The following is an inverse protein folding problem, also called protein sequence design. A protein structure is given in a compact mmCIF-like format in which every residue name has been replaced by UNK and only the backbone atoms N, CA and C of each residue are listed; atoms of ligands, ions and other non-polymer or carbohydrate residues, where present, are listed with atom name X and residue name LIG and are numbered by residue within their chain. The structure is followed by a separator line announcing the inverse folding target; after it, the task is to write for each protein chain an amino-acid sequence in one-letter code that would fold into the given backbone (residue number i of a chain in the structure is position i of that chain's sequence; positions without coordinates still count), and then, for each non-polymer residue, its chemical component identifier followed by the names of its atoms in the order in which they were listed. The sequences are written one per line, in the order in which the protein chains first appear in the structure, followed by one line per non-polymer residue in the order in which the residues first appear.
data_IF_272466805892
#
_entry.id   IF_272466805892
#
_cell.length_a   1.000
_cell.length_b   1.000
_cell.length_c   1.000
_cell.angle_alpha   90.00
_cell.angle_beta   90.00
_cell.angle_gamma   90.00
#
_symmetry.space_group_name_H-M   'P 1'
#
loop_
_entity.id
_entity.type
_entity.pdbx_description
1 polymer ?
#
# COMPACT_ATOMS: atom_id res chain seq x y z
N UNK A 1 -18.98 -10.19 12.93
CA UNK A 1 -18.41 -8.45 12.67
C UNK A 1 -20.13 -7.94 12.65
N UNK A 2 -20.77 -7.77 13.87
CA UNK A 2 -22.10 -6.87 14.08
C UNK A 2 -22.67 -6.54 13.05
N UNK A 3 -21.68 -5.41 12.85
CA UNK A 3 -21.59 -3.93 12.10
C UNK A 3 -21.56 -3.84 10.61
N UNK A 4 -20.94 -5.20 9.98
CA UNK A 4 -21.47 -5.74 8.75
C UNK A 4 -22.61 -6.71 8.62
N UNK A 5 -22.85 -7.07 9.49
CA UNK A 5 -23.71 -8.75 9.82
C UNK A 5 -22.95 -9.34 9.57
N UNK A 6 -21.89 -10.01 9.31
CA UNK A 6 -20.96 -10.96 9.31
C UNK A 6 -21.16 -11.71 10.47
N UNK A 7 -21.37 -13.11 9.88
CA UNK A 7 -21.97 -13.73 11.37
C UNK A 7 -20.92 -15.62 11.26
N UNK A 8 -20.05 -15.84 10.46
CA UNK A 8 -19.21 -16.09 10.32
C UNK A 8 -17.81 -16.51 9.32
N UNK A 9 -16.76 -16.16 9.51
CA UNK A 9 -15.68 -16.11 7.80
C UNK A 9 -14.61 -17.67 8.80
N UNK A 10 -14.51 -18.15 7.45
CA UNK A 10 -13.74 -19.11 7.39
C UNK A 10 -12.56 -19.09 6.80
N UNK A 11 -11.54 -19.77 6.97
CA UNK A 11 -9.98 -19.74 6.30
C UNK A 11 -9.63 -21.11 5.64
N UNK A 12 -9.00 -21.50 4.70
CA UNK A 12 -8.41 -22.02 4.00
C UNK A 12 -7.21 -22.51 5.12
N UNK A 13 -6.85 -23.86 5.25
CA UNK A 13 -5.30 -24.72 5.16
C UNK A 13 -4.30 -23.76 5.71
N UNK A 14 -4.09 -22.59 4.15
CA UNK A 14 -2.72 -22.22 4.16
C UNK A 14 -3.14 -20.18 5.11
N UNK A 15 -4.57 -19.97 5.70
CA UNK A 15 -4.81 -19.23 6.08
C UNK A 15 -5.29 -18.33 4.83
N UNK A 16 -5.87 -18.27 3.90
CA UNK A 16 -6.74 -17.22 2.97
C UNK A 16 -7.79 -17.61 3.57
N UNK A 17 -8.90 -16.63 2.98
CA UNK A 17 -9.94 -15.76 3.28
C UNK A 17 -10.80 -17.04 2.48
N UNK A 18 -11.96 -17.82 3.03
CA UNK A 18 -12.33 -18.94 1.95
C UNK A 18 -13.68 -18.74 2.13
N UNK A 19 -14.60 -18.53 2.97
CA UNK A 19 -15.55 -18.17 2.68
C UNK A 19 -16.13 -16.75 4.07
N UNK A 20 -16.98 -16.16 3.71
CA UNK A 20 -17.74 -15.26 4.76
C UNK A 20 -19.13 -15.34 4.31
N UNK A 21 -20.24 -15.61 5.71
CA UNK A 21 -21.45 -16.11 5.66
C UNK A 21 -21.93 -14.35 6.66
N UNK A 22 -22.78 -14.12 5.93
CA UNK A 22 -23.71 -12.82 6.77
C UNK A 22 -25.16 -13.38 7.23
N UNK A 23 -25.32 -12.47 8.14
CA UNK A 23 -26.71 -12.91 9.25
C UNK A 23 -28.00 -13.36 8.28
N UNK A 24 -28.01 -12.51 7.09
CA UNK A 24 -28.84 -12.94 6.25
C UNK A 24 -28.73 -14.26 5.34
N UNK A 25 -28.13 -15.04 5.50
CA UNK A 25 -27.65 -15.94 4.80
C UNK A 25 -27.04 -16.20 3.48
N UNK A 26 -26.65 -14.43 2.59
CA UNK A 26 -25.67 -14.67 1.78
C UNK A 26 -24.16 -14.91 1.75
N UNK A 27 -23.84 -15.16 1.15
CA UNK A 27 -21.93 -15.56 1.15
C UNK A 27 -21.47 -15.31 0.23
N UNK A 28 -20.38 -15.23 0.49
CA UNK A 28 -19.03 -14.65 -0.35
C UNK A 28 -17.96 -15.14 -0.70
N UNK A 29 -17.35 -16.00 -1.50
CA UNK A 29 -16.47 -17.43 -1.58
C UNK A 29 -15.14 -16.93 -1.90
N UNK A 30 -14.30 -17.28 -1.81
CA UNK A 30 -12.90 -16.92 -2.66
C UNK A 30 -11.90 -18.64 -2.81
N UNK A 31 -11.54 -18.62 -3.64
CA UNK A 31 -10.40 -19.89 -4.40
C UNK A 31 -9.20 -19.19 -4.71
N UNK A 32 -8.30 -19.60 -4.19
CA UNK A 32 -7.08 -19.68 -4.69
C UNK A 32 -6.11 -20.43 -5.13
N UNK A 33 -5.15 -20.37 -5.80
CA UNK A 33 -3.75 -21.71 -6.19
C UNK A 33 -3.06 -21.72 -4.72
N UNK A 34 -2.08 -22.65 -4.95
CA UNK A 34 -0.82 -22.93 -3.88
C UNK A 34 -0.25 -21.72 -3.48
N UNK A 35 -0.03 -21.00 -4.21
CA UNK A 35 0.86 -19.42 -3.91
C UNK A 35 -0.19 -18.34 -3.17
N UNK A 36 -1.37 -18.20 -3.17
CA UNK A 36 -2.26 -17.29 -2.81
C UNK A 36 -2.85 -17.02 -3.43
N UNK A 37 -2.39 -16.76 -4.87
CA UNK A 37 -3.53 -15.83 -5.94
C UNK A 37 -4.50 -16.69 -5.82
N UNK A 38 -5.22 -15.30 -5.79
CA UNK A 38 -6.95 -15.35 -5.91
C UNK A 38 -7.36 -15.66 -7.58
N UNK A 39 -7.97 -16.97 -7.39
CA UNK A 39 -8.34 -17.32 -8.85
C UNK A 39 -10.08 -17.42 -9.13
N UNK A 40 -10.99 -17.04 -7.64
CA UNK A 40 -11.91 -17.23 -8.40
C UNK A 40 -12.62 -16.49 -7.10
N UNK A 41 -14.01 -15.48 -6.90
CA UNK A 41 -14.69 -14.70 -5.98
C UNK A 41 -16.46 -15.27 -6.49
N UNK A 42 -16.79 -15.41 -5.46
CA UNK A 42 -18.00 -16.00 -5.77
C UNK A 42 -19.05 -15.05 -4.81
N UNK A 43 -19.98 -14.50 -5.33
CA UNK A 43 -21.09 -13.72 -4.57
C UNK A 43 -22.47 -14.78 -4.53
N UNK A 44 -23.17 -15.27 -3.21
CA UNK A 44 -23.73 -15.91 -3.03
C UNK A 44 -25.29 -15.19 -2.25
N UNK A 45 -26.33 -14.93 -3.41
CA UNK A 45 -27.96 -14.25 -2.74
C UNK A 45 -28.70 -14.89 -3.56
N UNK A 46 -29.87 -14.17 -3.91
CA UNK A 46 -30.93 -14.74 -4.74
C UNK A 46 -30.71 -14.72 -5.79
N UNK A 47 -29.24 -14.75 -6.89
CA UNK A 47 -29.01 -14.74 -7.76
C UNK A 47 -26.99 -14.59 -7.33
N UNK A 48 -26.49 -15.76 -8.01
CA UNK A 48 -25.19 -16.09 -7.50
C UNK A 48 -24.73 -15.43 -9.13
N UNK A 49 -23.16 -14.79 -8.32
CA UNK A 49 -22.27 -13.94 -9.59
C UNK A 49 -20.87 -14.32 -9.15
N UNK A 50 -20.13 -14.61 -10.05
CA UNK A 50 -19.02 -15.35 -10.26
C UNK A 50 -17.93 -14.48 -10.80
N UNK A 51 -16.95 -13.97 -10.47
CA UNK A 51 -15.43 -13.41 -10.93
C UNK A 51 -14.57 -14.68 -11.08
N UNK A 52 -14.03 -14.72 -11.80
CA UNK A 52 -12.51 -15.54 -12.69
C UNK A 52 -11.69 -14.89 -13.09
N UNK A 53 -10.29 -14.48 -12.38
CA UNK A 53 -9.21 -14.14 -12.55
C UNK A 53 -7.86 -15.20 -12.94
N UNK A 54 -7.39 -14.81 -14.29
CA UNK A 54 -6.49 -15.55 -14.84
C UNK A 54 -5.57 -15.00 -15.56
N UNK A 55 -4.19 -14.46 -14.64
CA UNK A 55 -3.61 -13.45 -15.16
C UNK A 55 -4.23 -12.02 -14.82
N UNK A 56 -4.33 -11.09 -16.02
CA UNK A 56 -4.97 -9.99 -16.22
C UNK A 56 -6.15 -10.09 -16.61
N UNK A 57 -6.83 -11.16 -16.87
CA UNK A 57 -8.07 -11.41 -17.66
C UNK A 57 -8.92 -11.61 -16.47
N UNK A 58 -10.15 -10.47 -16.48
CA UNK A 58 -11.13 -11.02 -15.52
C UNK A 58 -12.42 -11.31 -16.10
N UNK A 59 -13.06 -12.47 -15.71
CA UNK A 59 -14.34 -13.17 -16.40
C UNK A 59 -15.40 -12.62 -15.32
N UNK A 60 -16.64 -12.37 -15.69
CA UNK A 60 -17.66 -11.85 -14.55
C UNK A 60 -18.72 -13.30 -15.33
N UNK A 61 -18.82 -13.88 -14.83
CA UNK A 61 -20.46 -15.25 -15.13
C UNK A 61 -19.55 -15.46 -16.23
N UNK A 62 -18.46 -16.36 -16.42
CA UNK A 62 -17.97 -16.81 -17.41
C UNK A 62 -17.80 -16.20 -18.79
N UNK A 63 -17.94 -14.61 -18.71
CA UNK A 63 -17.98 -13.99 -19.61
C UNK A 63 -16.34 -13.34 -19.61
N UNK A 64 -15.74 -12.89 -21.13
CA UNK A 64 -15.05 -12.00 -20.55
C UNK A 64 -15.17 -10.51 -20.19
N UNK A 65 -14.70 -9.98 -19.42
CA UNK A 65 -14.95 -8.34 -19.02
C UNK A 65 -14.12 -7.53 -19.26
N UNK A 66 -12.97 -8.32 -18.54
CA UNK A 66 -11.63 -6.80 -18.98
C UNK A 66 -10.36 -7.47 -18.91
N UNK A 67 -9.72 -6.73 -19.38
CA UNK A 67 -8.26 -7.43 -19.19
C UNK A 67 -7.58 -5.79 -18.73
N UNK A 68 -6.61 -6.31 -17.72
CA UNK A 68 -6.06 -5.39 -16.44
C UNK A 68 -4.64 -5.48 -16.87
N UNK A 69 -4.24 -3.73 -16.92
CA UNK A 69 -2.64 -3.77 -17.67
C UNK A 69 -2.66 -2.18 -16.95
N UNK A 70 -0.91 -1.98 -16.51
CA UNK A 70 -0.27 -1.24 -15.63
C UNK A 70 -1.11 -0.01 -16.22
N UNK A 71 -1.70 0.84 -15.42
CA UNK A 71 -2.37 2.28 -15.65
C UNK A 71 -3.75 2.20 -16.41
N UNK A 72 -4.21 1.03 -15.88
CA UNK A 72 -5.58 0.55 -16.83
C UNK A 72 -6.53 -0.50 -16.32
N UNK A 73 -7.43 -0.25 -17.67
CA UNK A 73 -7.98 -1.90 -18.21
C UNK A 73 -8.95 -1.49 -19.42
N UNK A 74 -8.98 -2.73 -20.34
CA UNK A 74 -9.51 -2.94 -21.80
C UNK A 74 -11.18 -3.37 -20.75
N UNK A 75 -12.11 -2.89 -21.25
CA UNK A 75 -13.37 -3.85 -21.38
C UNK A 75 -13.71 -3.70 -22.93
N UNK A 76 -14.45 -4.45 -23.30
CA UNK A 76 -15.57 -5.01 -24.72
C UNK A 76 -16.48 -4.17 -24.59
N UNK A 77 -16.69 -4.11 -26.00
CA UNK A 77 -17.98 -3.39 -26.56
C UNK A 77 -19.11 -4.59 -26.59
N UNK A 78 -20.05 -3.98 -27.03
CA UNK A 78 -21.17 -5.66 -27.54
C UNK A 78 -20.78 -6.24 -29.37
N UNK A 79 -19.81 -5.32 -29.94
CA UNK A 79 -19.73 -6.10 -30.84
C UNK A 79 -18.04 -6.52 -30.66
N UNK A 80 -17.78 -6.65 -29.63
CA UNK A 80 -16.01 -7.45 -28.90
C UNK A 80 -15.30 -6.44 -29.19
N UNK A 81 -15.26 -5.21 -29.57
CA UNK A 81 -14.13 -4.40 -29.80
C UNK A 81 -13.71 -3.74 -28.20
N UNK A 82 -12.66 -3.93 -28.32
CA UNK A 82 -11.71 -3.05 -27.15
C UNK A 82 -11.40 -1.79 -26.45
N UNK A 83 -12.12 -1.44 -25.64
CA UNK A 83 -12.15 0.18 -25.20
C UNK A 83 -11.54 0.00 -24.17
N UNK A 84 -10.40 1.18 -23.81
CA UNK A 84 -9.48 1.24 -23.11
C UNK A 84 -9.94 2.23 -21.98
N UNK A 85 -9.50 2.04 -20.93
CA UNK A 85 -10.11 2.91 -19.75
C UNK A 85 -8.62 3.37 -18.69
N UNK A 86 -8.37 4.54 -18.76
CA UNK A 86 -6.78 4.80 -17.70
C UNK A 86 -7.20 5.36 -16.41
N UNK A 87 -6.40 4.83 -15.12
CA UNK A 87 -6.04 5.33 -14.40
C UNK A 87 -5.60 6.61 -14.13
N UNK A 88 -6.17 7.34 -13.31
CA UNK A 88 -5.54 8.87 -12.63
C UNK A 88 -5.49 8.39 -11.04
N UNK A 89 -4.18 8.45 -10.80
CA UNK A 89 -3.79 7.62 -9.35
C UNK A 89 -2.93 9.11 -8.44
N UNK A 90 -3.17 9.19 -7.13
CA UNK A 90 -2.49 9.48 -6.56
C UNK A 90 -1.25 8.69 -6.14
N UNK A 91 -0.65 10.00 -5.08
CA UNK A 91 0.82 9.28 -4.69
C UNK A 91 1.11 8.13 -4.10
N UNK A 92 0.07 7.45 -3.22
CA UNK A 92 -0.34 5.97 -2.66
C UNK A 92 -0.59 5.04 -4.02
N UNK A 93 -0.74 5.61 -4.92
CA UNK A 93 -1.49 4.47 -5.85
C UNK A 93 -2.64 4.17 -5.97
N UNK A 94 -4.13 5.33 -4.78
CA UNK A 94 -5.03 5.09 -5.27
C UNK A 94 -5.83 5.85 -6.59
N UNK A 95 -6.60 4.71 -7.21
CA UNK A 95 -7.25 5.09 -8.22
C UNK A 95 -8.23 6.33 -7.92
N UNK A 96 -7.79 7.63 -8.25
CA UNK A 96 -8.75 8.72 -8.12
C UNK A 96 -9.67 9.07 -9.43
N UNK A 97 -9.45 8.90 -10.51
CA UNK A 97 -10.16 9.24 -11.76
C UNK A 97 -10.16 8.07 -12.88
N UNK A 98 -10.74 7.93 -13.75
CA UNK A 98 -11.36 7.16 -14.69
C UNK A 98 -11.26 7.34 -15.36
N UNK A 99 -10.14 7.93 -16.53
CA UNK A 99 -10.90 8.25 -18.16
C UNK A 99 -10.72 7.07 -19.54
N UNK A 100 -11.84 7.31 -20.52
CA UNK A 100 -11.76 6.47 -21.27
C UNK A 100 -10.62 6.64 -22.39
N UNK A 101 -10.03 6.46 -23.02
CA UNK A 101 -9.81 7.01 -24.41
C UNK A 101 -9.99 8.03 -25.34
N UNK A 102 -10.85 8.71 -25.39
CA UNK A 102 -11.37 9.84 -25.83
C UNK A 102 -11.40 10.67 -24.35
N UNK A 103 -10.47 10.72 -23.26
CA UNK A 103 -10.32 11.69 -22.56
C UNK A 103 -11.72 11.98 -21.48
N UNK A 104 -12.54 11.23 -21.97
CA UNK A 104 -13.91 11.65 -21.12
C UNK A 104 -13.57 11.08 -19.69
N UNK A 105 -13.81 11.55 -18.44
CA UNK A 105 -13.92 11.24 -17.54
C UNK A 105 -15.26 10.18 -16.67
N UNK A 106 -14.86 8.92 -16.63
CA UNK A 106 -15.98 7.82 -16.37
C UNK A 106 -16.51 7.84 -14.98
N UNK A 107 -15.22 7.92 -14.16
CA UNK A 107 -15.44 7.22 -12.22
C UNK A 107 -14.31 8.73 -11.74
N UNK A 108 -14.32 8.94 -11.05
CA UNK A 108 -14.12 9.78 -9.86
C UNK A 108 -14.16 9.24 -8.20
N UNK A 109 -13.29 8.91 -7.91
CA UNK A 109 -13.11 8.13 -6.06
C UNK A 109 -12.70 9.22 -5.40
N UNK A 110 -13.25 9.73 -3.88
CA UNK A 110 -12.24 10.64 -3.03
C UNK A 110 -12.43 9.59 -1.78
N UNK A 111 -11.69 9.57 -1.02
CA UNK A 111 -10.98 8.71 -0.11
C UNK A 111 -10.94 9.90 1.17
N UNK A 112 -10.95 9.00 2.12
CA UNK A 112 -10.29 9.30 4.13
C UNK A 112 -9.10 9.00 4.11
N UNK A 113 -8.17 9.37 4.50
CA UNK A 113 -6.88 8.96 4.50
C UNK A 113 -6.67 7.82 4.78
N UNK A 114 -7.20 6.94 5.49
CA UNK A 114 -7.31 5.60 5.49
C UNK A 114 -8.25 4.27 4.53
N UNK A 115 -8.06 5.19 3.45
CA UNK A 115 -8.98 4.29 2.30
C UNK A 115 -10.45 4.11 2.30
N UNK A 116 -10.79 5.03 3.44
CA UNK A 116 -12.80 5.06 3.51
C UNK A 116 -13.44 5.38 2.39
N UNK A 117 -14.14 5.21 1.20
CA UNK A 117 -14.36 6.17 0.25
C UNK A 117 -15.00 7.00 0.66
N UNK A 118 -15.32 7.66 0.41
CA UNK A 118 -16.03 9.24 0.52
C UNK A 118 -17.56 9.13 -0.44
N UNK A 119 -18.65 8.96 -0.52
CA UNK A 119 -19.46 8.45 -1.13
C UNK A 119 -20.29 9.59 -1.53
N UNK A 120 -20.23 10.71 -1.09
CA UNK A 120 -21.03 11.84 -1.39
C UNK A 120 -20.34 12.99 -2.57
N UNK A 121 -18.96 12.75 -2.53
CA UNK A 121 -18.07 12.93 -3.40
C UNK A 121 -17.53 12.33 -4.89
N UNK A 122 -18.25 11.20 -4.52
CA UNK A 122 -17.95 10.20 -5.70
C UNK A 122 -18.98 9.84 -6.86
N UNK A 123 -18.28 9.77 -8.18
CA UNK A 123 -19.16 9.34 -9.10
C UNK A 123 -18.91 8.35 -9.70
N UNK A 124 -19.86 7.62 -9.49
CA UNK A 124 -19.80 6.52 -11.22
C UNK A 124 -19.20 5.02 -10.16
N UNK A 125 -18.95 5.01 -8.73
CA UNK A 125 -18.32 3.92 -7.89
C UNK A 125 -18.13 3.03 -8.21
N UNK A 126 -19.36 2.39 -8.61
CA UNK A 126 -19.33 0.71 -9.50
C UNK A 126 -18.77 0.45 -10.28
N UNK A 127 -18.28 1.66 -11.27
CA UNK A 127 -17.46 1.08 -12.69
C UNK A 127 -16.84 0.35 -12.94
N UNK A 128 -15.54 0.28 -11.99
CA UNK A 128 -14.36 -0.69 -11.67
C UNK A 128 -14.53 -0.86 -9.93
N UNK A 129 -13.52 -1.82 -9.52
CA UNK A 129 -13.62 -2.31 -8.39
C UNK A 129 -12.26 -1.64 -7.36
N UNK A 130 -11.32 -1.55 -8.80
CA UNK A 130 -9.54 -1.34 -8.02
C UNK A 130 -10.16 0.52 -7.92
N UNK A 131 -9.58 0.75 -6.48
CA UNK A 131 -9.55 1.79 -5.57
C UNK A 131 -8.68 2.36 -5.06
N UNK A 132 -8.81 2.33 -3.71
CA UNK A 132 -7.57 2.87 -2.61
C UNK A 132 -6.22 2.09 -2.47
N UNK A 133 -5.20 2.48 -3.07
CA UNK A 133 -3.91 1.88 -3.53
C UNK A 133 -4.00 0.92 -4.07
N UNK A 134 -4.69 1.04 -5.34
CA UNK A 134 -4.96 0.11 -6.45
C UNK A 134 -5.36 -1.29 -6.11
N UNK A 135 -6.20 -1.29 -5.10
CA UNK A 135 -6.74 -2.40 -4.69
C UNK A 135 -8.71 -2.83 -4.67
N UNK A 136 -8.46 -3.64 -5.08
CA UNK A 136 -9.82 -4.40 -5.43
C UNK A 136 -10.86 -4.28 -4.03
N UNK A 137 -12.02 -3.23 -4.40
CA UNK A 137 -12.81 -3.28 -3.38
C UNK A 137 -14.17 -4.17 -3.39
N UNK A 138 -14.12 -4.76 -2.19
CA UNK A 138 -15.44 -5.56 -2.38
C UNK A 138 -16.63 -4.83 -1.32
N UNK A 139 -17.51 -4.41 -1.92
CA UNK A 139 -18.60 -4.02 -1.43
C UNK A 139 -19.76 -5.06 -1.18
N UNK A 140 -19.83 -5.56 -2.10
CA UNK A 140 -21.18 -7.12 -2.21
C UNK A 140 -21.14 -7.36 -1.11
N UNK A 141 -22.65 -7.52 -0.78
CA UNK A 141 -23.56 -7.76 0.52
C UNK A 141 -23.49 -6.54 1.54
N UNK A 142 -22.45 -5.19 1.45
CA UNK A 142 -22.23 -4.54 2.75
C UNK A 142 -20.89 -4.74 2.91
N UNK A 143 -19.76 -6.02 2.47
CA UNK A 143 -18.62 -6.31 3.56
C UNK A 143 -17.44 -4.97 3.29
N UNK A 144 -17.28 -3.86 2.28
CA UNK A 144 -16.57 -2.85 1.90
C UNK A 144 -15.19 -3.03 2.62
N UNK A 145 -14.48 -4.07 1.88
CA UNK A 145 -12.84 -4.64 1.83
C UNK A 145 -12.35 -4.23 1.00
N UNK A 146 -10.66 -3.72 1.15
CA UNK A 146 -9.97 -4.31 0.05
C UNK A 146 -9.24 -5.54 0.57
N UNK A 147 -9.12 -6.25 -0.97
CA UNK A 147 -7.81 -7.38 -1.04
C UNK A 147 -6.73 -7.03 -1.31
N UNK A 148 -6.03 -6.63 -0.87
CA UNK A 148 -4.59 -6.58 -0.61
C UNK A 148 -3.52 -8.47 -0.61
N UNK A 149 -4.10 -9.49 -1.25
CA UNK A 149 -3.50 -10.80 -1.29
C UNK A 149 -3.59 -11.44 -0.22
N UNK A 150 -2.67 -11.38 0.35
CA UNK A 150 -2.55 -11.89 1.93
C UNK A 150 -3.09 -11.79 2.93
N UNK A 151 -4.27 -10.36 3.04
CA UNK A 151 -5.02 -9.91 4.28
C UNK A 151 -6.11 -9.13 3.38
N UNK A 152 -7.31 -9.12 3.95
CA UNK A 152 -8.20 -8.40 3.85
C UNK A 152 -8.68 -6.91 4.68
N UNK A 153 -8.38 -5.39 3.94
CA UNK A 153 -7.84 -4.33 4.75
C UNK A 153 -9.60 -4.17 4.65
N UNK A 154 -10.67 -3.83 6.02
CA UNK A 154 -11.16 -3.37 6.21
C UNK A 154 -11.12 -1.35 6.60
N UNK A 155 -11.46 -0.70 6.09
CA UNK A 155 -10.95 0.79 5.76
C UNK A 155 -12.18 1.34 6.93
N UNK A 156 -13.08 1.14 7.08
CA UNK A 156 -14.03 1.50 8.75
C UNK A 156 -13.22 1.12 9.77
N UNK A 157 -12.42 0.21 9.79
CA UNK A 157 -11.76 -0.50 11.13
C UNK A 157 -10.48 -0.03 11.52
N UNK A 158 -10.10 0.49 10.02
CA UNK A 158 -8.49 0.51 10.00
C UNK A 158 -7.86 -0.33 10.36
N UNK A 159 -8.32 -1.84 10.17
CA UNK A 159 -7.71 -2.80 10.66
C UNK A 159 -7.63 -3.73 9.52
N UNK A 160 -6.71 -4.83 9.60
CA UNK A 160 -6.73 -6.20 8.66
C UNK A 160 -8.22 -6.73 9.36
N UNK A 161 -8.24 -7.68 8.53
CA UNK A 161 -9.00 -8.73 8.62
C UNK A 161 -8.50 -10.26 9.98
N UNK A 162 -7.53 -9.99 9.78
CA UNK A 162 -6.50 -11.28 10.52
C UNK A 162 -5.07 -11.01 11.02
N UNK A 163 -4.40 -12.02 11.84
CA UNK A 163 -3.14 -11.42 12.49
C UNK A 163 -2.59 -11.22 10.77
N UNK A 164 -1.82 -10.62 11.11
CA UNK A 164 -0.22 -10.65 10.37
C UNK A 164 0.48 -12.00 10.25
N UNK A 165 0.91 -12.43 9.10
CA UNK A 165 1.81 -13.85 8.90
C UNK A 165 3.31 -13.23 9.76
N UNK A 166 3.33 -12.04 9.26
CA UNK A 166 4.51 -11.62 9.60
C UNK A 166 5.11 -11.08 11.27
N UNK A 167 4.25 -10.79 11.77
CA UNK A 167 3.51 -10.11 12.71
C UNK A 167 4.39 -10.22 13.99
N UNK A 168 5.41 -11.68 14.37
CA UNK A 168 6.51 -11.52 15.07
C UNK A 168 7.81 -10.80 14.92
N UNK A 169 7.72 -10.09 13.24
CA UNK A 169 8.83 -9.10 13.39
C UNK A 169 8.35 -7.76 13.75
N UNK A 170 6.83 -7.69 14.32
CA UNK A 170 6.33 -6.13 14.56
C UNK A 170 6.04 -6.41 15.95
N UNK A 171 6.80 -6.91 17.07
CA UNK A 171 6.31 -7.45 18.45
C UNK A 171 5.74 -6.26 19.27
N UNK A 172 6.07 -4.98 18.64
CA UNK A 172 5.24 -3.69 19.13
C UNK A 172 4.59 -3.39 18.81
N UNK A 173 4.04 -3.76 17.91
CA UNK A 173 2.84 -3.36 17.24
C UNK A 173 1.51 -4.37 16.91
N UNK A 174 0.65 -4.01 17.18
CA UNK A 174 -0.41 -4.43 17.03
C UNK A 174 -0.89 -5.85 15.28
N UNK A 175 -0.81 -6.33 15.85
CA UNK A 175 -0.91 -7.65 14.14
C UNK A 175 -1.60 -7.65 13.75
N UNK A 176 -3.12 -6.32 14.04
CA UNK A 176 -3.84 -5.71 12.70
C UNK A 176 -3.94 -4.45 12.48
N UNK A 177 -2.79 -3.70 12.41
CA UNK A 177 -2.49 -2.66 12.51
C UNK A 177 -2.28 -2.50 10.81
N UNK A 178 -2.74 -1.32 10.17
CA UNK A 178 -2.69 -0.78 8.89
C UNK A 178 -1.39 -0.29 8.95
N UNK A 179 -0.62 -0.53 7.90
CA UNK A 179 0.49 0.69 7.75
C UNK A 179 0.97 1.53 8.78
N UNK A 180 1.46 0.63 10.25
CA UNK A 180 1.89 2.02 11.00
C UNK A 180 1.21 2.50 12.10
N UNK A 181 -0.07 2.81 11.51
CA UNK A 181 -0.89 4.20 11.56
C UNK A 181 -0.64 5.18 10.72
N UNK A 182 0.22 5.45 9.87
CA UNK A 182 0.29 6.22 8.76
C UNK A 182 0.13 5.91 6.96
N UNK A 183 -0.92 6.10 6.83
CA UNK A 183 -0.90 5.58 5.78
C UNK A 183 -0.93 6.43 4.35
N UNK A 184 -0.81 7.69 4.93
CA UNK A 184 -0.23 8.90 4.13
C UNK A 184 1.19 8.69 3.40
N UNK A 185 2.19 7.70 4.07
CA UNK A 185 3.67 7.54 3.27
C UNK A 185 3.52 6.28 3.41
N UNK A 186 2.75 5.58 4.00
CA UNK A 186 3.11 3.84 4.16
C UNK A 186 1.82 3.17 2.96
N UNK A 187 2.61 2.31 2.38
CA UNK A 187 1.57 1.25 2.21
C UNK A 187 1.97 -0.44 2.43
N UNK A 188 0.72 -0.79 2.22
CA UNK A 188 1.00 -2.61 2.16
C UNK A 188 0.63 -2.83 0.96
N UNK A 189 1.70 -2.94 0.01
CA UNK A 189 0.58 -3.49 -1.50
C UNK A 189 0.39 -5.23 -1.44
N UNK A 190 0.98 -5.96 -0.45
CA UNK A 190 0.62 -7.52 -0.25
C UNK A 190 -0.21 -8.25 0.41
N UNK A 191 -0.32 -7.25 1.42
CA UNK A 191 -0.73 -7.39 2.74
C UNK A 191 0.48 -8.12 3.86
N UNK A 192 1.31 -8.08 3.38
CA UNK A 192 2.26 -8.73 4.51
C UNK A 192 3.54 -8.01 4.99
N UNK A 193 3.55 -6.54 3.97
CA UNK A 193 4.78 -5.73 4.42
C UNK A 193 4.24 -3.89 4.13
N UNK A 194 4.47 -3.34 5.46
CA UNK A 194 4.25 -1.75 5.12
C UNK A 194 5.95 -1.85 4.16
N UNK A 195 5.14 -0.62 3.43
CA UNK A 195 6.14 0.08 2.66
C UNK A 195 6.27 1.36 2.80
N UNK A 196 7.16 2.32 2.55
CA UNK A 196 7.55 3.62 3.08
C UNK A 196 7.64 4.29 1.62
N UNK A 197 6.59 4.92 0.63
CA UNK A 197 6.86 5.57 -0.20
C UNK A 197 7.68 6.45 -0.75
N UNK A 198 8.71 7.13 0.30
CA UNK A 198 9.64 8.48 0.24
C UNK A 198 11.25 7.32 0.22
N UNK A 199 11.40 5.95 0.34
CA UNK A 199 12.54 5.34 0.80
C UNK A 199 12.97 4.35 -0.45
N UNK A 200 14.18 4.37 -1.12
CA UNK A 200 14.01 3.12 -2.50
C UNK A 200 14.89 1.91 -1.66
N UNK A 201 14.60 0.76 -2.63
CA UNK A 201 14.81 -0.43 -2.10
C UNK A 201 15.64 -1.34 -3.12
N UNK A 202 16.53 -1.38 -2.63
CA UNK A 202 17.37 -2.19 -3.54
C UNK A 202 17.21 -3.22 -4.25
N UNK A 203 16.21 -4.13 -3.82
CA UNK A 203 15.98 -5.19 -4.13
C UNK A 203 14.42 -5.41 -5.19
N UNK A 204 14.00 -3.99 -4.89
CA UNK A 204 12.85 -3.44 -5.33
C UNK A 204 12.14 -2.24 -5.50
N UNK A 205 13.33 -1.66 -6.74
CA UNK A 205 13.12 -0.44 -7.38
C UNK A 205 12.02 0.49 -7.26
N UNK A 206 10.83 -0.19 -7.83
CA UNK A 206 9.70 -0.10 -7.97
C UNK A 206 8.46 0.90 -6.65
N UNK A 207 9.53 0.31 -5.21
CA UNK A 207 8.53 0.85 -3.99
C UNK A 207 10.22 0.89 -3.16
N UNK A 208 9.66 1.86 -2.31
CA UNK A 208 10.32 2.67 -1.32
C UNK A 208 10.10 1.30 0.41
N UNK A 209 11.34 1.12 0.63
CA UNK A 209 10.98 0.42 1.90
C UNK A 209 11.80 0.96 2.63
N UNK A 210 11.30 0.92 4.08
CA UNK A 210 12.17 1.29 5.28
C UNK A 210 11.94 0.15 6.36
N UNK A 211 13.05 -0.50 6.76
CA UNK A 211 12.92 -1.25 8.30
C UNK A 211 12.09 -0.51 8.96
N UNK A 212 11.45 -0.80 10.05
CA UNK A 212 11.28 -0.58 11.50
C UNK A 212 12.50 0.01 12.08
N UNK A 213 13.18 -0.69 12.34
CA UNK A 213 14.30 0.27 13.20
C UNK A 213 14.75 1.98 12.09
N UNK A 214 14.84 1.29 10.66
CA UNK A 214 15.36 2.47 10.07
C UNK A 214 14.06 3.66 10.24
N UNK A 215 12.66 3.17 10.10
CA UNK A 215 11.40 4.09 10.91
C UNK A 215 11.92 4.89 12.08
N UNK A 216 12.07 3.74 12.92
CA UNK A 216 12.30 4.37 14.15
C UNK A 216 13.16 5.64 14.20
N UNK A 217 14.70 4.94 14.09
CA UNK A 217 15.54 5.84 14.03
C UNK A 217 15.56 7.20 13.33
N UNK A 218 14.89 7.41 12.02
CA UNK A 218 14.33 8.61 11.64
C UNK A 218 13.18 9.45 11.93
N UNK A 219 12.35 8.99 12.79
CA UNK A 219 11.67 9.52 14.00
C UNK A 219 12.02 10.32 14.90
N UNK A 220 13.24 9.48 15.53
CA UNK A 220 14.37 10.13 16.65
C UNK A 220 15.16 11.30 15.88
N UNK A 221 15.29 10.97 14.66
CA UNK A 221 16.35 11.99 13.87
C UNK A 221 15.57 13.12 13.74
N UNK A 222 14.60 12.82 12.89
CA UNK A 222 13.68 14.14 12.89
C UNK A 222 13.18 15.05 14.01
N UNK A 223 13.34 14.30 15.29
CA UNK A 223 13.37 15.42 16.24
C UNK A 223 14.48 15.96 17.41
N UNK A 224 15.45 15.47 16.67
CA UNK A 224 16.79 16.32 16.82
C UNK A 224 16.92 17.78 15.83
N UNK A 225 17.88 18.86 16.63
CA UNK A 225 18.05 19.91 15.92
C UNK A 225 18.57 19.83 14.69
N UNK A 226 18.93 18.63 14.47
CA UNK A 226 19.99 18.37 13.26
C UNK A 226 19.17 17.89 12.27
N UNK A 227 18.46 17.08 12.47
CA UNK A 227 17.55 16.41 11.74
C UNK A 227 16.68 17.47 11.42
N UNK A 228 15.80 18.02 11.76
CA UNK A 228 14.74 19.38 11.63
C UNK A 228 15.72 20.16 11.02
N UNK A 229 16.77 20.29 10.67
CA UNK A 229 17.18 21.46 9.75
C UNK A 229 17.17 20.57 8.49
N UNK A 230 18.06 19.73 8.43
CA UNK A 230 18.10 18.48 7.17
C UNK A 230 17.00 18.18 6.67
N UNK A 231 16.28 17.76 7.43
CA UNK A 231 14.75 17.31 6.89
C UNK A 231 13.80 18.36 6.13
N UNK A 232 14.12 19.57 7.01
CA UNK A 232 13.42 21.02 6.20
C UNK A 232 14.09 21.51 5.28
N UNK A 233 15.28 21.20 4.88
CA UNK A 233 16.00 22.36 4.02
C UNK A 233 15.66 21.49 2.59
N UNK A 234 15.71 19.97 2.82
CA UNK A 234 15.53 19.21 1.58
C UNK A 234 13.72 18.91 1.16
N UNK A 235 12.88 19.12 2.32
CA UNK A 235 11.84 18.82 1.96
C UNK A 235 11.08 19.99 1.28
N UNK A 236 9.84 20.02 0.06
CA UNK A 236 9.76 21.19 -0.75
C UNK A 236 8.90 22.12 0.56
N UNK A 237 9.24 23.53 -0.04
CA UNK A 237 8.12 24.92 0.97
C UNK A 237 7.33 24.49 1.18
N UNK A 238 6.75 23.86 2.26
CA UNK A 238 5.42 24.25 3.01
C UNK A 238 4.86 22.96 3.08
N UNK A 239 5.95 21.56 2.48
CA UNK A 239 5.44 20.52 2.57
C UNK A 239 6.00 19.90 3.93
N UNK A 240 5.82 18.31 4.61
CA UNK A 240 5.96 17.58 5.69
C UNK A 240 6.86 16.75 5.84
N UNK A 241 7.53 16.46 6.30
CA UNK A 241 8.24 15.31 5.97
C UNK A 241 8.63 15.08 7.42
N UNK A 242 8.43 13.50 8.27
CA UNK A 242 8.14 13.25 9.67
C UNK A 242 7.95 14.51 10.17
N UNK A 243 7.21 15.04 9.90
CA UNK A 243 6.96 16.18 11.07
C UNK A 243 7.41 17.36 11.40
N UNK A 244 8.40 17.45 10.03
CA UNK A 244 9.27 18.52 10.08
C UNK A 244 9.05 19.29 8.86
N UNK A 245 9.23 20.78 8.78
CA UNK A 245 7.97 21.61 7.74
C UNK A 245 9.06 22.11 6.93
N UNK A 246 9.28 21.68 5.89
CA UNK A 246 10.11 22.04 4.41
C UNK A 246 10.45 23.80 4.10
N UNK A 247 11.37 23.77 4.21
CA UNK A 247 11.94 25.37 4.03
C UNK A 247 12.37 25.29 2.52
N UNK A 248 12.27 23.85 1.60
CA UNK A 248 12.68 24.17 0.32
C UNK A 248 14.13 24.48 -0.23
N UNK A 249 15.03 24.91 0.55
CA UNK A 249 16.26 25.09 0.31
C UNK A 249 17.44 24.39 -0.81
N UNK A 250 17.17 22.99 -0.33
CA UNK A 250 17.87 22.48 -1.70
C UNK A 250 16.41 21.13 -1.97
N UNK A 251 14.99 21.61 -1.96
CA UNK A 251 14.26 20.57 -2.77
C UNK A 251 14.72 20.58 -4.22
N UNK A 252 15.28 20.95 -4.52
CA UNK A 252 15.49 20.83 -6.23
C UNK A 252 16.70 19.16 -6.21
N UNK A 253 17.44 18.73 -4.80
CA UNK A 253 18.15 17.69 -4.89
C UNK A 253 17.66 16.74 -3.82
N UNK A 254 17.98 15.40 -4.98
CA UNK A 254 17.49 14.21 -3.64
C UNK A 254 18.34 13.94 -2.26
N UNK A 255 17.57 14.11 -1.83
CA UNK A 255 18.27 13.25 -0.02
C UNK A 255 17.75 11.75 -0.30
N UNK A 256 19.09 11.30 -0.35
CA UNK A 256 18.80 9.79 0.11
C UNK A 256 19.46 9.24 0.91
N UNK A 257 18.66 8.76 1.85
CA UNK A 257 18.99 8.40 3.11
C UNK A 257 18.72 6.50 3.04
N UNK A 258 20.03 6.03 3.47
CA UNK A 258 20.68 4.50 3.31
C UNK A 258 20.21 4.13 4.49
N UNK A 259 19.57 3.00 4.76
CA UNK A 259 19.95 1.81 5.55
C UNK A 259 21.38 0.67 5.58
N UNK A 260 22.46 0.65 6.33
CA UNK A 260 23.34 -0.57 6.16
C UNK A 260 23.03 -0.93 7.12
N UNK A 261 23.58 -2.29 6.73
CA UNK A 261 23.44 -3.48 7.41
C UNK A 261 24.90 -3.93 7.99
N UNK A 262 25.30 -3.11 9.31
CA UNK A 262 26.89 -3.44 10.05
C UNK A 262 26.87 -4.85 10.15
N UNK A 263 26.19 -5.88 10.29
CA UNK A 263 26.07 -7.26 10.82
C UNK A 263 26.93 -7.92 10.04
N UNK A 264 27.74 -7.35 8.75
CA UNK A 264 28.36 -7.55 8.06
C UNK A 264 29.99 -7.10 8.40
N UNK A 265 31.07 -8.02 8.86
CA UNK A 265 32.30 -8.18 9.75
C UNK A 265 32.98 -7.02 8.89
N UNK A 266 33.02 -6.73 7.75
CA UNK A 266 33.71 -6.13 6.29
C UNK A 266 33.35 -4.78 6.42
N UNK A 267 32.21 -4.79 6.46
CA UNK A 267 31.04 -2.84 6.54
C UNK A 267 31.64 -2.19 7.68
N UNK A 268 31.22 -3.18 8.94
CA UNK A 268 31.76 -3.13 10.60
C UNK A 268 33.07 -2.37 10.28
N UNK A 269 34.18 -2.62 9.80
CA UNK A 269 35.25 -2.13 9.98
C UNK A 269 35.74 -1.01 9.33
N UNK A 270 35.17 -1.32 8.65
CA UNK A 270 35.22 0.62 7.74
C UNK A 270 34.72 1.84 8.27
N UNK A 271 33.47 0.82 9.00
CA UNK A 271 32.56 2.20 9.46
C UNK A 271 32.84 2.73 11.04
N UNK A 272 33.72 1.86 11.55
CA UNK A 272 33.88 2.25 12.83
C UNK A 272 35.21 3.34 12.92
N UNK A 273 35.87 3.29 12.03
CA UNK A 273 37.17 4.67 12.02
C UNK A 273 36.65 5.70 11.79
N UNK A 274 35.70 6.57 11.07
CA UNK A 274 35.08 7.33 10.81
C UNK A 274 33.65 8.04 11.43
N UNK A 275 33.45 6.99 12.92
CA UNK A 275 32.28 7.89 13.34
C UNK A 275 32.44 8.34 15.20
N UNK A 276 33.25 9.32 14.99
CA UNK A 276 32.50 10.06 16.44
C UNK A 276 31.11 11.05 16.18
N UNK A 277 30.54 10.37 16.25
CA UNK A 277 29.17 11.22 16.60
C UNK A 277 29.00 12.03 15.24
N UNK A 278 29.43 12.08 14.35
CA UNK A 278 28.99 13.03 13.52
C UNK A 278 28.15 12.71 11.96
N UNK A 279 27.26 12.84 11.86
CA UNK A 279 26.51 12.66 10.38
C UNK A 279 27.56 13.03 9.26
N UNK A 280 27.90 12.19 8.56
CA UNK A 280 28.95 13.08 7.40
C UNK A 280 27.52 13.33 6.41
N UNK A 281 27.57 14.46 5.79
CA UNK A 281 26.89 14.77 4.35
C UNK A 281 27.97 14.23 3.59
N UNK A 282 28.23 13.16 2.51
CA UNK A 282 28.49 12.68 1.63
C UNK A 282 28.11 13.49 0.41
N UNK A 283 29.09 13.59 -0.59
CA UNK A 283 28.97 14.15 -1.67
C UNK A 283 29.09 12.95 -2.91
N UNK A 284 27.74 12.15 -3.23
CA UNK A 284 27.96 11.37 -4.82
C UNK A 284 29.15 11.74 -5.60
N UNK A 285 29.55 10.78 -6.41
CA UNK A 285 30.30 11.07 -7.71
C UNK A 285 29.55 11.89 -8.60
N UNK A 286 28.20 12.18 -8.42
CA UNK A 286 27.10 13.15 -9.17
C UNK A 286 27.08 14.39 -8.65
N UNK A 287 27.66 14.56 -7.87
CA UNK A 287 27.92 15.74 -6.76
C UNK A 287 26.92 16.24 -6.04
N UNK A 288 25.67 15.02 -5.74
CA UNK A 288 24.47 15.01 -4.76
C UNK A 288 24.36 14.55 -3.49
N UNK A 289 24.28 15.79 -2.73
CA UNK A 289 24.46 15.30 -0.84
C UNK A 289 23.98 14.00 -0.55
N UNK A 290 24.32 13.71 0.23
CA UNK A 290 23.82 11.87 0.68
C UNK A 290 24.37 11.68 2.12
N UNK A 291 23.15 11.68 3.22
CA UNK A 291 23.25 11.26 4.18
C UNK A 291 23.09 9.68 4.51
N UNK A 292 24.01 9.45 5.43
CA UNK A 292 24.02 7.69 5.65
C UNK A 292 23.88 8.01 7.46
N UNK A 293 23.16 6.71 7.46
CA UNK A 293 22.49 6.58 9.47
C UNK A 293 22.63 5.26 9.36
N UNK A 294 23.03 4.33 10.45
CA UNK A 294 23.18 3.28 11.21
C UNK A 294 22.30 2.97 12.24
N UNK A 295 21.70 1.70 11.93
CA UNK A 295 20.87 1.63 12.92
C UNK A 295 21.21 1.06 14.06
N UNK A 296 22.72 0.77 14.32
CA UNK A 296 22.91 0.59 16.02
C UNK A 296 22.89 1.97 16.92
N UNK A 297 23.32 2.94 15.81
CA UNK A 297 22.90 4.31 17.02
C UNK A 297 21.56 4.98 17.01
N UNK A 298 20.63 3.96 17.28
CA UNK A 298 18.98 4.01 17.75
C UNK A 298 18.62 3.25 19.00
N UNK A 299 20.24 2.24 19.15
CA UNK A 299 19.76 1.44 20.82
C UNK A 299 20.46 1.92 21.86
N UNK A 300 21.70 3.12 21.52
CA UNK A 300 22.90 3.59 22.35
C UNK A 300 22.01 4.93 23.19
N UNK A 301 20.95 5.43 22.37
CA UNK A 301 20.25 6.77 22.53
C UNK A 301 18.56 6.53 23.49
#
# INVERSE_FOLDING_TARGET
DLNKGISNIEYDVLGNLKCITFSNGFKTKYVYDAAGNKLRTTHESAVTNTTDYVGNFVFEDGKLSKYLFDGGYCSFDQNQNPVFHYYEKDHLGSIRMVVNENGTMEQVNHYYPFGGVYGDLSYNAELQRNKYVGKEFDHIHGLDWYDHGARMYDAAKVAWDRVDRLGEKYTQLSPYLYCGNNSLVNVDADGKRVKTIYFKDKEDPQWYRSSKSFYLAMMQFAQTDFGKQILSDFTPKGSYFFGVKGNGKYSKYDLELQEIDITEPEKKTAYWRDINAQTQLLETDQGKPCLLYTSDAADEL
#
